data_IF_616959605015
#
_entry.id   IF_616959605015
#
_cell.length_a   1.000
_cell.length_b   1.000
_cell.length_c   1.000
_cell.angle_alpha   90.00
_cell.angle_beta   90.00
_cell.angle_gamma   90.00
#
_symmetry.space_group_name_H-M   'P 1'
#
loop_
_entity.id
_entity.type
_entity.pdbx_description
1 polymer ?
#
# COMPACT_ATOMS: atom_id res chain seq x y z
N UNK A 1 23.38 12.71 4.54
CA UNK A 1 21.79 13.26 4.50
C UNK A 1 20.92 12.68 5.71
N UNK A 2 20.68 14.06 6.46
CA UNK A 2 19.64 13.52 7.85
C UNK A 2 18.50 14.52 7.24
N UNK A 3 17.13 14.08 7.38
CA UNK A 3 16.81 15.33 7.12
C UNK A 3 16.45 16.70 8.39
N UNK A 4 15.83 17.68 8.52
CA UNK A 4 15.66 18.64 9.39
C UNK A 4 14.57 17.66 10.38
N UNK A 5 14.94 17.82 11.86
CA UNK A 5 13.43 17.26 12.83
C UNK A 5 12.29 17.50 12.19
N UNK A 6 12.73 18.73 11.73
CA UNK A 6 10.85 19.65 11.25
C UNK A 6 10.30 19.03 10.14
N UNK A 7 10.99 18.65 9.18
CA UNK A 7 10.90 18.16 8.16
C UNK A 7 10.31 16.68 8.75
N UNK A 8 11.40 15.62 8.99
CA UNK A 8 10.71 14.72 8.97
C UNK A 8 9.86 14.18 10.40
N UNK A 9 9.50 15.07 10.96
CA UNK A 9 7.87 15.33 11.94
C UNK A 9 6.66 15.66 10.80
N UNK A 10 6.98 16.89 10.29
CA UNK A 10 5.95 17.29 9.50
C UNK A 10 5.46 16.09 8.60
N UNK A 11 6.21 15.19 7.75
CA UNK A 11 5.75 14.41 7.08
C UNK A 11 5.62 13.01 7.72
N UNK A 12 5.94 12.59 8.69
CA UNK A 12 5.43 11.67 9.86
C UNK A 12 4.01 11.92 10.09
N UNK A 13 3.85 13.36 10.57
CA UNK A 13 1.93 13.25 10.41
C UNK A 13 1.24 13.64 9.24
N UNK A 14 1.79 14.05 8.31
CA UNK A 14 0.78 13.65 7.02
C UNK A 14 0.95 12.11 7.09
N UNK A 15 1.89 11.45 6.66
CA UNK A 15 1.60 9.93 6.41
C UNK A 15 0.57 9.45 7.65
N UNK A 16 0.48 10.22 8.48
CA UNK A 16 -0.92 9.57 9.50
C UNK A 16 -1.78 9.97 9.50
N UNK A 17 -2.14 11.12 8.70
CA UNK A 17 -3.16 11.26 8.02
C UNK A 17 -3.76 10.82 6.90
N UNK A 18 -2.96 10.72 6.31
CA UNK A 18 -3.36 9.49 4.95
C UNK A 18 -3.37 8.16 5.18
N UNK A 19 -2.84 8.00 6.38
CA UNK A 19 -2.88 6.09 7.07
C UNK A 19 -4.56 6.05 8.13
N UNK A 20 -4.72 7.47 8.35
CA UNK A 20 -6.39 7.56 8.61
C UNK A 20 -6.97 7.62 8.03
N UNK A 21 -6.99 8.22 6.71
CA UNK A 21 -8.03 8.80 5.94
C UNK A 21 -8.32 6.91 4.92
N UNK A 22 -7.08 6.23 4.66
CA UNK A 22 -7.16 5.17 3.92
C UNK A 22 -8.15 4.00 4.96
N UNK A 23 -7.91 4.50 6.32
CA UNK A 23 -8.58 3.31 7.25
C UNK A 23 -9.66 3.60 7.10
N UNK A 24 -10.67 4.81 6.83
CA UNK A 24 -11.80 5.51 7.12
C UNK A 24 -12.32 5.34 5.98
N UNK A 25 -11.75 5.39 4.87
CA UNK A 25 -12.37 4.88 3.50
C UNK A 25 -12.67 3.51 3.37
N UNK A 26 -11.38 2.66 3.72
CA UNK A 26 -11.65 1.32 3.68
C UNK A 26 -12.87 0.80 5.31
N UNK A 27 -13.48 1.45 5.76
CA UNK A 27 -14.39 1.11 7.00
C UNK A 27 -15.69 1.41 5.79
N UNK A 28 -15.47 3.00 5.94
CA UNK A 28 -16.86 2.81 4.80
C UNK A 28 -16.96 2.22 3.45
N UNK A 29 -15.85 2.10 2.68
CA UNK A 29 -16.49 0.80 1.99
C UNK A 29 -17.03 -0.66 2.55
N UNK A 30 -16.31 -1.20 3.59
CA UNK A 30 -16.81 -2.43 4.14
C UNK A 30 -18.81 -2.31 4.73
N UNK A 31 -18.66 -0.45 5.44
CA UNK A 31 -20.38 -0.32 5.94
C UNK A 31 -21.19 0.16 4.31
N UNK A 32 -20.64 0.31 3.50
CA UNK A 32 -21.53 0.12 1.96
C UNK A 32 -21.50 -1.01 1.42
N UNK A 33 -20.79 -2.10 1.69
CA UNK A 33 -21.10 -3.68 0.51
C UNK A 33 -21.99 -3.90 2.12
N UNK A 34 -22.07 -3.86 3.13
CA UNK A 34 -22.82 -4.12 4.34
C UNK A 34 -24.22 -3.91 3.98
N UNK A 35 -24.33 -2.58 3.61
CA UNK A 35 -25.91 -1.66 3.22
C UNK A 35 -26.38 -1.90 2.11
N UNK A 36 -25.24 -2.43 0.90
CA UNK A 36 -25.63 -3.21 -0.39
C UNK A 36 -26.68 -4.97 -0.39
N UNK A 37 -25.79 -5.43 0.81
CA UNK A 37 -26.45 -6.92 0.92
C UNK A 37 -27.68 -6.45 1.52
N UNK A 38 -28.08 -5.72 2.50
CA UNK A 38 -29.40 -5.71 2.53
C UNK A 38 -30.23 -5.29 1.96
N UNK A 39 -30.02 -4.13 1.17
CA UNK A 39 -30.72 -3.92 0.02
C UNK A 39 -31.08 -5.03 -1.24
N UNK A 40 -30.21 -5.87 -1.25
CA UNK A 40 -30.23 -7.25 -2.13
C UNK A 40 -31.61 -8.03 -1.39
N UNK A 41 -31.11 -8.27 -0.10
CA UNK A 41 -32.29 -9.00 0.87
C UNK A 41 -33.61 -8.56 0.66
N UNK A 42 -33.59 -7.07 1.06
CA UNK A 42 -34.83 -6.58 0.50
C UNK A 42 -35.79 -7.02 -1.13
N UNK A 43 -34.75 -6.70 -1.87
CA UNK A 43 -35.33 -6.65 -2.81
C UNK A 43 -35.80 -8.41 -3.11
N UNK A 44 -35.23 -9.31 -2.64
CA UNK A 44 -35.47 -10.32 -3.11
C UNK A 44 -36.65 -10.80 -2.63
N UNK A 45 -36.82 -10.47 -0.78
CA UNK A 45 -38.30 -10.34 -0.54
C UNK A 45 -39.53 -9.69 -1.15
N UNK A 46 -39.06 -8.64 -1.64
CA UNK A 46 -40.32 -8.19 -2.50
C UNK A 46 -40.74 -8.92 -4.32
N UNK A 47 -39.59 -9.65 -4.18
CA UNK A 47 -39.99 -10.55 -5.70
C UNK A 47 -40.59 -11.92 -5.21
N UNK A 48 -40.28 -12.36 -3.96
CA UNK A 48 -41.01 -13.84 -3.42
C UNK A 48 -42.34 -13.48 -3.05
N UNK A 49 -42.78 -11.80 -2.27
CA UNK A 49 -44.04 -11.92 -2.15
C UNK A 49 -45.12 -11.60 -3.61
N UNK A 50 -44.25 -10.88 -4.44
CA UNK A 50 -45.06 -10.38 -5.86
C UNK A 50 -45.09 -12.20 -6.27
N UNK A 51 -44.06 -13.22 -6.14
CA UNK A 51 -44.25 -14.01 -7.30
C UNK A 51 -45.58 -14.95 -6.66
N UNK A 52 -45.75 -15.15 -5.16
CA UNK A 52 -46.98 -15.29 -4.44
C UNK A 52 -48.38 -14.96 -5.12
N UNK A 53 -48.62 -13.75 -5.62
CA UNK A 53 -49.43 -12.95 -5.96
C UNK A 53 -49.85 -13.46 -7.21
N UNK A 54 -48.36 -13.87 -8.08
CA UNK A 54 -48.85 -13.75 -9.77
C UNK A 54 -49.45 -15.08 -10.51
N UNK A 55 -50.52 -15.05 -11.12
CA UNK A 55 -50.73 -16.55 -11.61
C UNK A 55 -50.20 -16.45 -12.87
N UNK A 56 -48.97 -16.02 -13.71
CA UNK A 56 -48.44 -15.91 -14.67
C UNK A 56 -47.23 -16.40 -14.75
N UNK A 57 -47.06 -17.96 -15.33
CA UNK A 57 -45.86 -19.10 -15.53
C UNK A 57 -44.59 -17.94 -16.37
N UNK A 58 -44.90 -17.02 -17.45
CA UNK A 58 -43.84 -16.33 -18.05
C UNK A 58 -43.18 -15.32 -17.02
N UNK A 59 -43.83 -15.03 -15.87
CA UNK A 59 -43.60 -13.34 -15.17
C UNK A 59 -43.06 -14.21 -13.65
N UNK A 60 -43.47 -15.23 -13.52
CA UNK A 60 -42.87 -16.50 -12.54
C UNK A 60 -41.26 -16.51 -12.98
N UNK A 61 -41.16 -17.31 -14.05
CA UNK A 61 -39.55 -17.53 -14.49
C UNK A 61 -38.69 -16.64 -14.75
N UNK A 62 -39.26 -15.32 -15.23
CA UNK A 62 -38.68 -14.12 -14.93
C UNK A 62 -38.12 -13.44 -13.82
N UNK A 63 -39.10 -13.59 -13.16
CA UNK A 63 -38.80 -13.16 -11.77
C UNK A 63 -37.78 -14.17 -10.85
N UNK A 64 -37.98 -15.73 -10.82
CA UNK A 64 -36.95 -16.56 -10.62
C UNK A 64 -35.31 -16.36 -11.43
N UNK A 65 -35.56 -16.02 -12.72
CA UNK A 65 -34.40 -15.71 -13.24
C UNK A 65 -33.47 -14.06 -12.66
N UNK A 66 -34.32 -13.23 -12.18
CA UNK A 66 -33.54 -12.36 -11.50
C UNK A 66 -33.49 -12.08 -9.89
N UNK A 67 -34.29 -13.41 -9.58
CA UNK A 67 -33.71 -13.67 -7.57
C UNK A 67 -32.84 -14.37 -8.09
N UNK A 68 -32.43 -15.37 -9.07
CA UNK A 68 -31.18 -16.10 -9.10
C UNK A 68 -29.89 -15.05 -9.34
N UNK A 69 -29.96 -13.87 -10.03
CA UNK A 69 -28.63 -12.93 -10.17
C UNK A 69 -28.80 -12.21 -8.99
N UNK A 70 -29.45 -12.04 -8.20
CA UNK A 70 -29.77 -11.41 -7.12
C UNK A 70 -28.81 -11.86 -5.68
N UNK A 71 -28.89 -13.23 -5.62
CA UNK A 71 -28.20 -14.16 -5.20
C UNK A 71 -27.01 -14.16 -5.81
N UNK A 72 -26.78 -14.58 -6.89
CA UNK A 72 -25.31 -14.53 -7.72
C UNK A 72 -24.15 -13.01 -7.06
N UNK A 73 -25.21 -12.14 -6.72
CA UNK A 73 -24.54 -10.82 -7.05
C UNK A 73 -24.30 -10.78 -5.11
N UNK A 74 -25.07 -11.33 -4.39
CA UNK A 74 -24.89 -11.34 -3.03
C UNK A 74 -23.75 -12.22 -2.50
N UNK A 75 -23.53 -13.16 -3.30
CA UNK A 75 -22.42 -13.99 -2.94
C UNK A 75 -21.29 -13.74 -3.31
N UNK A 76 -21.13 -12.38 -4.18
CA UNK A 76 -19.80 -11.80 -4.65
C UNK A 76 -19.54 -10.85 -3.92
N UNK A 77 -20.45 -9.77 -3.18
CA UNK A 77 -20.76 -8.96 -1.93
C UNK A 77 -20.18 -9.71 -0.53
N UNK A 78 -20.82 -10.70 -0.37
CA UNK A 78 -20.27 -11.35 1.07
C UNK A 78 -18.82 -11.67 0.88
N UNK A 79 -18.24 -12.23 -0.29
CA UNK A 79 -16.65 -12.92 -0.07
C UNK A 79 -16.14 -11.60 -0.04
N UNK A 80 -16.59 -9.96 -0.68
CA UNK A 80 -16.00 -9.27 -0.66
C UNK A 80 -15.38 -8.53 0.48
N UNK A 81 -16.27 -9.11 1.42
CA UNK A 81 -16.43 -8.34 2.82
C UNK A 81 -15.34 -9.83 3.98
N UNK A 82 -15.54 -10.88 3.18
CA UNK A 82 -14.60 -11.71 3.68
C UNK A 82 -13.40 -11.32 3.50
N UNK A 83 -12.93 -10.55 2.35
CA UNK A 83 -11.77 -10.49 2.21
C UNK A 83 -11.03 -8.94 2.38
N UNK A 84 -12.33 -8.10 2.71
CA UNK A 84 -12.04 -6.80 4.04
C UNK A 84 -11.39 -7.38 5.34
N UNK A 85 -11.68 -8.27 5.42
CA UNK A 85 -10.94 -8.78 6.94
C UNK A 85 -9.91 -8.67 7.71
N UNK A 86 -9.31 -7.67 7.30
CA UNK A 86 -8.08 -8.05 8.33
C UNK A 86 -7.95 -5.77 8.34
N UNK A 87 -8.79 -5.91 9.99
CA UNK A 87 -8.31 -4.26 10.29
C UNK A 87 -6.61 -3.56 10.15
N UNK A 88 -6.35 -2.61 9.26
CA UNK A 88 -5.31 -2.16 9.34
C UNK A 88 -4.49 -1.66 10.87
N UNK A 89 -3.51 -2.13 11.10
CA UNK A 89 -3.38 -2.10 12.50
C UNK A 89 -2.55 -0.78 12.61
N UNK A 90 -2.31 0.22 13.48
CA UNK A 90 -2.53 1.52 14.03
C UNK A 90 -1.20 1.76 12.93
N UNK A 91 -0.72 3.07 12.42
CA UNK A 91 0.35 3.42 11.75
C UNK A 91 1.56 3.77 12.86
N UNK A 92 1.74 3.47 13.70
CA UNK A 92 2.52 3.44 15.10
C UNK A 92 3.27 1.89 14.77
N UNK A 93 2.27 0.93 14.51
CA UNK A 93 2.54 0.07 15.04
C UNK A 93 2.69 -0.97 13.26
N UNK A 94 2.70 -0.53 12.96
CA UNK A 94 2.74 -0.91 11.00
C UNK A 94 4.12 0.02 10.77
N UNK A 95 4.40 1.35 10.36
CA UNK A 95 4.91 1.73 9.62
C UNK A 95 6.01 2.51 10.51
N UNK A 96 6.18 2.84 11.98
CA UNK A 96 7.00 3.44 12.56
C UNK A 96 8.61 2.81 12.77
N UNK A 97 8.59 1.56 12.36
CA UNK A 97 9.69 0.76 12.24
C UNK A 97 10.67 0.74 10.85
N UNK A 98 9.25 1.22 9.55
CA UNK A 98 9.87 1.65 8.23
C UNK A 98 10.45 3.39 8.40
N UNK A 99 9.61 4.24 8.84
CA UNK A 99 9.81 5.32 9.09
C UNK A 99 10.87 6.16 10.63
N UNK A 100 11.38 4.86 11.04
CA UNK A 100 12.49 5.10 11.72
C UNK A 100 14.12 5.05 10.76
N UNK A 101 14.04 4.02 9.98
CA UNK A 101 14.93 3.97 8.76
C UNK A 101 15.13 5.66 7.96
N UNK A 102 14.69 6.33 7.52
CA UNK A 102 15.09 7.69 6.68
C UNK A 102 15.43 8.39 7.82
N UNK A 103 15.06 8.46 9.02
CA UNK A 103 15.63 9.19 10.20
C UNK A 103 17.16 8.85 10.45
N UNK A 104 17.75 7.73 10.30
CA UNK A 104 19.19 7.78 10.85
C UNK A 104 19.59 6.57 9.93
N UNK A 105 19.82 6.33 8.55
CA UNK A 105 20.20 5.71 7.60
C UNK A 105 21.57 4.84 7.92
N UNK A 106 22.74 6.25 8.43
CA UNK A 106 23.58 5.71 8.59
C UNK A 106 24.08 5.29 10.04
N UNK A 107 23.22 5.38 10.72
CA UNK A 107 23.26 4.48 11.83
C UNK A 107 23.29 2.45 11.58
N UNK A 108 21.96 2.59 10.60
CA UNK A 108 21.57 1.23 9.88
C UNK A 108 22.94 0.90 8.93
N UNK A 109 23.78 1.59 8.50
CA UNK A 109 24.91 1.59 7.26
C UNK A 109 26.21 1.06 8.12
N UNK A 110 26.51 1.49 9.66
CA UNK A 110 27.44 1.88 10.56
C UNK A 110 27.16 0.41 11.20
N UNK A 111 26.55 -0.24 11.40
CA UNK A 111 26.32 -1.70 11.70
C UNK A 111 27.29 -2.48 11.10
N UNK A 112 28.23 -3.90 12.24
CA UNK A 112 29.23 -4.41 11.74
C UNK A 112 27.84 -5.89 10.91
N UNK A 113 26.57 -5.90 11.32
CA UNK A 113 25.49 -6.95 10.79
C UNK A 113 25.49 -6.82 9.04
N UNK A 114 25.47 -7.79 8.23
CA UNK A 114 25.73 -6.88 6.67
C UNK A 114 24.27 -7.08 6.43
N UNK A 115 23.21 -7.80 6.92
CA UNK A 115 22.05 -7.50 6.68
C UNK A 115 21.28 -6.31 6.61
N UNK A 116 21.63 -4.94 7.96
CA UNK A 116 21.17 -3.97 7.94
C UNK A 116 21.94 -3.28 6.96
N UNK A 117 23.41 -3.41 6.33
CA UNK A 117 23.41 -2.73 5.19
C UNK A 117 22.67 -2.94 3.82
N UNK A 118 22.37 -4.30 3.44
CA UNK A 118 21.66 -4.97 2.89
C UNK A 118 20.00 -4.43 2.32
N UNK A 119 19.64 -4.21 3.84
CA UNK A 119 18.41 -3.59 4.32
C UNK A 119 18.51 -1.98 3.72
N UNK A 120 19.21 -1.30 4.48
CA UNK A 120 19.90 -0.05 3.76
C UNK A 120 19.55 0.17 2.03
N UNK A 121 20.66 -0.61 1.12
CA UNK A 121 20.56 -0.46 -0.66
C UNK A 121 19.04 -0.64 -0.65
N UNK A 122 18.17 -1.82 -0.27
CA UNK A 122 16.47 -2.11 -0.46
C UNK A 122 15.74 -1.08 -0.46
N UNK A 123 16.16 0.05 0.64
CA UNK A 123 15.27 0.81 1.27
C UNK A 123 15.69 2.34 0.22
N UNK A 124 17.38 2.28 -0.21
CA UNK A 124 17.56 3.50 -1.13
C UNK A 124 17.32 3.64 -2.30
N UNK A 125 17.34 2.33 -2.99
CA UNK A 125 17.14 1.90 -4.73
C UNK A 125 16.27 1.37 -4.86
N UNK A 126 15.64 1.86 -5.58
CA UNK A 126 14.54 0.96 -6.15
C UNK A 126 14.17 -0.11 -6.78
N UNK A 127 16.04 -0.23 -7.35
CA UNK A 127 16.04 -1.73 -7.79
C UNK A 127 17.52 -1.95 -7.67
N UNK A 128 17.59 -3.26 -7.70
CA UNK A 128 19.14 -3.88 -7.13
C UNK A 128 20.28 -2.94 -8.00
N UNK A 129 21.30 -2.68 -6.93
CA UNK A 129 22.95 -2.85 -7.55
C UNK A 129 23.33 -3.50 -8.55
N UNK A 130 23.02 -2.74 -10.02
CA UNK A 130 23.73 -3.71 -11.12
C UNK A 130 25.38 -3.91 -11.16
N UNK A 131 26.36 -4.64 -10.56
CA UNK A 131 27.44 -4.66 -11.16
C UNK A 131 28.01 -5.25 -12.31
N UNK A 132 28.86 -4.82 -12.80
CA UNK A 132 29.39 -5.08 -13.91
C UNK A 132 31.54 -5.38 -13.88
N UNK A 133 31.68 -6.16 -13.89
CA UNK A 133 32.82 -6.25 -13.36
C UNK A 133 34.31 -5.24 -14.64
N UNK A 134 33.76 -4.59 -15.62
CA UNK A 134 34.42 -3.90 -16.22
C UNK A 134 33.86 -2.20 -16.11
N UNK A 135 32.96 -2.01 -15.43
CA UNK A 135 32.43 -0.97 -15.41
C UNK A 135 32.35 -0.34 -13.69
N UNK A 136 32.31 -1.34 -13.11
CA UNK A 136 32.21 -1.27 -11.55
C UNK A 136 30.18 -1.18 -10.91
N UNK A 137 29.77 -0.80 -10.50
CA UNK A 137 28.39 -0.26 -9.82
C UNK A 137 27.65 0.60 -10.56
N UNK A 138 26.58 1.09 -11.15
CA UNK A 138 25.79 1.75 -11.74
C UNK A 138 24.99 2.54 -11.50
N UNK A 139 24.66 3.79 -11.31
CA UNK A 139 24.05 4.76 -11.01
C UNK A 139 22.21 3.92 -11.28
N UNK A 140 22.07 3.21 -9.98
CA UNK A 140 20.53 2.60 -10.02
C UNK A 140 19.30 3.81 -9.54
N UNK A 141 18.20 4.17 -9.79
CA UNK A 141 16.86 4.66 -9.73
C UNK A 141 16.97 5.25 -8.02
N UNK A 142 17.07 5.65 -7.47
CA UNK A 142 16.84 6.44 -5.79
C UNK A 142 15.05 6.05 -5.83
N UNK A 143 14.96 5.27 -4.62
CA UNK A 143 13.58 5.22 -4.16
C UNK A 143 13.07 6.34 -3.58
N UNK A 144 11.35 6.19 -4.01
CA UNK A 144 10.40 7.66 -3.82
C UNK A 144 10.88 8.71 -3.03
N UNK A 145 11.40 8.12 -1.86
CA UNK A 145 10.95 9.09 -0.33
C UNK A 145 12.44 9.96 -0.80
N UNK A 146 13.51 9.21 -1.08
CA UNK A 146 14.63 10.07 -1.54
C UNK A 146 14.65 11.28 -2.61
N UNK A 147 14.04 10.78 -3.88
CA UNK A 147 13.71 11.53 -4.85
C UNK A 147 13.13 12.81 -4.59
N UNK A 148 11.93 12.66 -3.30
CA UNK A 148 11.19 14.18 -3.03
C UNK A 148 12.17 14.86 -2.46
N UNK A 149 13.04 14.16 -1.59
CA UNK A 149 14.01 14.91 -0.49
C UNK A 149 14.73 15.80 -1.46
N UNK A 150 15.23 15.02 -2.79
CA UNK A 150 15.97 15.99 -3.55
C UNK A 150 15.74 16.79 -4.19
N UNK A 151 14.66 16.65 -4.08
CA UNK A 151 14.00 17.75 -4.92
C UNK A 151 13.04 18.85 -3.67
N UNK A 152 12.93 18.96 -2.38
CA UNK A 152 12.81 19.66 -1.49
C UNK A 152 14.75 20.13 -0.82
N UNK A 153 15.40 19.86 -1.03
CA UNK A 153 16.97 20.14 -0.73
C UNK A 153 18.07 20.81 -1.64
N UNK A 154 17.39 21.96 -1.61
CA UNK A 154 19.41 22.33 -2.69
C UNK A 154 20.73 21.77 -2.49
N UNK A 155 20.72 21.65 -3.11
CA UNK A 155 22.18 20.90 -3.00
C UNK A 155 22.48 19.68 -3.93
N UNK A 156 23.29 20.10 -5.02
CA UNK A 156 24.05 19.65 -6.00
C UNK A 156 24.98 18.77 -5.30
N UNK A 157 24.79 17.34 -4.72
CA UNK A 157 25.91 16.36 -3.92
C UNK A 157 26.35 15.92 -5.05
N UNK A 158 27.68 15.93 -5.70
CA UNK A 158 28.33 15.21 -6.74
C UNK A 158 28.18 13.71 -6.20
N UNK A 159 27.45 12.63 -6.94
CA UNK A 159 27.40 11.24 -6.79
C UNK A 159 29.11 10.89 -7.02
N UNK A 160 29.09 9.99 -6.13
CA UNK A 160 31.19 9.17 -6.18
C UNK A 160 31.18 9.01 -7.71
N UNK A 161 32.41 9.90 -8.73
CA UNK A 161 33.12 10.43 -9.75
C UNK A 161 33.44 8.45 -10.27
N UNK A 162 33.10 8.23 -11.26
CA UNK A 162 33.75 7.13 -12.07
C UNK A 162 35.51 6.78 -11.93
N UNK A 163 36.02 7.08 -11.17
CA UNK A 163 37.42 6.46 -10.89
C UNK A 163 37.86 6.03 -9.66
N UNK A 164 37.77 4.70 -9.63
CA UNK A 164 39.19 4.06 -8.66
C UNK A 164 38.84 4.03 -7.21
N UNK A 165 37.41 3.64 -6.71
CA UNK A 165 38.21 3.12 -4.93
C UNK A 165 38.90 1.96 -5.15
N UNK A 166 40.17 2.57 -4.29
CA UNK A 166 41.25 1.50 -4.35
C UNK A 166 42.10 1.51 -4.96
N UNK A 167 43.61 2.58 -4.40
CA UNK A 167 44.75 2.35 -4.47
C UNK A 167 45.18 1.31 -3.05
N UNK A 168 45.50 0.03 -3.68
CA UNK A 168 46.60 -1.23 -3.40
C UNK A 168 48.07 -0.66 -3.18
N UNK A 169 47.99 -0.47 -1.55
CA UNK A 169 49.47 -0.24 -1.29
C UNK A 169 50.03 -1.59 -0.82
N UNK A 170 51.40 -1.40 -1.75
CA UNK A 170 52.19 -2.69 -1.27
C UNK A 170 53.41 -1.59 -1.74
#
# INVERSE_FOLDING_TARGET
>A
MKPSKELFFLAADIFTDLWNAKRETAKQEAEHIRRDIIMIERKTEQFFDRITETDSETLITAYEKKIRKLEEEKIILDEKIAKCGRPLHSFDETYRTAFTFPSNPQKLWSSDRLEHKRTVLKLAFSEPLQYCKKRGYRTSQKSLPFTLLEESGMGKYDMVPTPRIELWTF
#
